data_IF_859546008141
#
_entry.id   IF_859546008141
#
_cell.length_a   1.000
_cell.length_b   1.000
_cell.length_c   1.000
_cell.angle_alpha   90.00
_cell.angle_beta   90.00
_cell.angle_gamma   90.00
#
_symmetry.space_group_name_H-M   'P 1'
#
loop_
_entity.id
_entity.type
_entity.pdbx_description
1 polymer ?
#
# COMPACT_ATOMS: atom_id res chain seq x y z
N UNK A 1 31.42 -38.28 -25.15
CA UNK A 1 32.05 -36.82 -24.48
C UNK A 1 31.14 -35.61 -25.23
N UNK A 2 31.39 -35.19 -26.59
CA UNK A 2 31.13 -34.02 -27.31
C UNK A 2 29.47 -33.49 -26.98
N UNK A 3 28.70 -34.55 -27.79
CA UNK A 3 27.21 -33.70 -27.56
C UNK A 3 26.50 -33.77 -25.98
N UNK A 4 27.19 -34.53 -25.15
CA UNK A 4 26.82 -34.10 -23.31
C UNK A 4 27.11 -32.58 -23.21
N UNK A 5 28.41 -32.44 -23.53
CA UNK A 5 28.88 -30.95 -23.31
C UNK A 5 28.05 -30.07 -24.41
N UNK A 6 27.71 -30.03 -25.51
CA UNK A 6 26.92 -29.21 -26.28
C UNK A 6 25.30 -29.28 -25.30
N UNK A 7 24.59 -30.24 -25.45
CA UNK A 7 23.62 -30.20 -24.81
C UNK A 7 23.30 -29.65 -23.35
N UNK A 8 24.82 -29.33 -22.50
CA UNK A 8 24.78 -28.58 -21.35
C UNK A 8 25.06 -27.47 -21.55
N UNK A 9 25.78 -27.32 -22.40
CA UNK A 9 25.87 -25.64 -23.25
C UNK A 9 25.00 -24.96 -23.43
N UNK A 10 24.04 -25.10 -24.17
CA UNK A 10 22.35 -25.22 -24.96
C UNK A 10 21.57 -25.22 -23.51
N UNK A 11 21.47 -26.13 -22.67
CA UNK A 11 20.72 -25.83 -21.24
C UNK A 11 20.40 -24.52 -20.73
N UNK A 12 22.46 -24.42 -20.45
CA UNK A 12 23.05 -23.42 -19.59
C UNK A 12 22.73 -21.60 -19.98
N UNK A 13 22.48 -22.12 -21.73
CA UNK A 13 22.02 -20.71 -22.64
C UNK A 13 20.49 -20.19 -22.57
N UNK A 14 20.12 -21.01 -22.50
CA UNK A 14 18.85 -21.56 -22.01
C UNK A 14 18.38 -20.62 -21.29
N UNK A 15 18.78 -20.97 -19.98
CA UNK A 15 18.76 -20.32 -18.31
C UNK A 15 18.97 -18.65 -18.47
N UNK A 16 20.04 -18.56 -19.15
CA UNK A 16 20.55 -17.03 -19.14
C UNK A 16 19.97 -16.38 -19.84
N UNK A 17 19.42 -16.86 -21.12
CA UNK A 17 18.27 -16.24 -22.07
C UNK A 17 16.69 -16.21 -21.23
N UNK A 18 16.45 -17.22 -20.44
CA UNK A 18 15.37 -16.82 -19.07
C UNK A 18 15.45 -15.54 -17.95
N UNK A 19 16.35 -14.80 -18.19
CA UNK A 19 16.48 -13.61 -17.45
C UNK A 19 15.26 -12.52 -18.15
N UNK A 20 14.20 -13.21 -16.99
CA UNK A 20 12.36 -12.09 -17.23
C UNK A 20 13.78 -10.78 -16.70
N UNK A 21 13.60 -9.50 -17.12
CA UNK A 21 14.13 -8.66 -16.82
C UNK A 21 12.90 -8.75 -15.58
N UNK A 22 13.29 -8.73 -14.13
CA UNK A 22 12.93 -8.29 -13.03
C UNK A 22 12.10 -6.58 -13.47
N UNK A 23 10.54 -6.15 -14.05
CA UNK A 23 10.01 -5.61 -13.41
C UNK A 23 10.44 -5.21 -12.53
N UNK A 24 11.14 -3.87 -12.80
CA UNK A 24 11.43 -3.04 -11.18
C UNK A 24 9.95 -2.29 -11.40
N UNK A 25 9.44 -3.23 -10.72
CA UNK A 25 7.63 -2.87 -10.30
C UNK A 25 8.01 -1.39 -9.32
N UNK A 26 7.67 -0.53 -9.49
CA UNK A 26 7.86 0.83 -9.57
C UNK A 26 7.05 0.59 -8.09
N UNK A 27 8.00 1.00 -7.16
CA UNK A 27 7.70 0.41 -5.32
C UNK A 27 6.34 0.19 -5.38
N UNK A 28 5.24 -0.99 -4.97
CA UNK A 28 4.46 -1.04 -4.38
C UNK A 28 4.39 -0.57 -3.27
N UNK A 29 3.82 1.21 -3.13
CA UNK A 29 4.15 1.81 -1.92
C UNK A 29 2.84 1.34 -1.18
N UNK A 30 2.74 1.06 0.38
CA UNK A 30 2.02 0.51 0.84
C UNK A 30 2.02 1.72 2.47
N UNK A 31 0.78 1.88 2.85
CA UNK A 31 0.45 2.33 4.17
C UNK A 31 1.07 1.28 5.11
N UNK A 32 1.71 1.84 6.12
CA UNK A 32 2.65 1.18 7.19
C UNK A 32 2.11 2.15 7.70
N UNK A 33 1.55 1.51 9.52
CA UNK A 33 1.01 2.08 10.52
C UNK A 33 0.38 3.30 10.25
N UNK A 34 -0.44 3.77 9.27
CA UNK A 34 -1.27 5.08 8.86
C UNK A 34 -0.75 5.96 8.37
N UNK A 35 0.92 5.81 7.86
CA UNK A 35 1.50 6.83 7.34
C UNK A 35 1.67 5.96 5.22
N UNK A 36 1.67 7.00 4.51
CA UNK A 36 1.87 6.62 3.32
C UNK A 36 2.91 7.81 2.61
N UNK A 37 4.26 7.72 1.97
CA UNK A 37 5.21 8.59 1.51
C UNK A 37 4.96 8.26 0.25
N UNK A 38 4.36 9.36 -0.94
CA UNK A 38 4.46 9.64 -1.92
C UNK A 38 5.48 10.86 -2.35
N UNK A 39 6.62 11.40 -1.77
CA UNK A 39 7.69 12.01 -1.79
C UNK A 39 8.18 11.67 -3.22
N UNK A 40 8.78 10.45 -3.48
CA UNK A 40 9.87 10.41 -4.50
C UNK A 40 8.34 9.55 -5.58
N UNK A 41 6.90 9.61 -5.58
CA UNK A 41 6.57 9.29 -6.26
C UNK A 41 6.34 10.08 -7.72
N UNK A 42 6.30 9.43 -8.67
CA UNK A 42 6.39 10.33 -10.31
C UNK A 42 4.78 10.35 -10.91
N UNK A 43 4.51 11.61 -10.61
CA UNK A 43 3.27 11.92 -11.28
C UNK A 43 2.47 11.02 -12.59
N UNK A 44 3.64 10.60 -13.63
CA UNK A 44 3.33 9.88 -14.44
C UNK A 44 2.33 8.72 -14.78
N UNK A 45 2.26 7.99 -13.22
CA UNK A 45 1.54 7.12 -12.73
C UNK A 45 -0.14 7.92 -12.86
N UNK A 46 -0.77 7.42 -13.36
CA UNK A 46 -2.22 7.91 -12.94
C UNK A 46 -2.91 7.54 -12.08
N UNK A 47 -2.48 6.40 -11.38
CA UNK A 47 -3.82 6.04 -10.34
C UNK A 47 -2.41 5.23 -9.17
N UNK A 48 -2.78 6.06 -8.01
CA UNK A 48 -1.88 5.01 -6.19
C UNK A 48 -3.14 4.88 -6.19
N UNK A 49 -2.45 3.25 -5.60
CA UNK A 49 -3.25 2.67 -4.18
C UNK A 49 -2.72 3.02 -2.89
N UNK A 50 -3.81 3.18 -2.18
CA UNK A 50 -3.82 3.36 -0.69
C UNK A 50 -3.98 2.10 0.09
N UNK A 51 -3.69 1.18 -0.76
CA UNK A 51 -3.33 0.15 0.53
C UNK A 51 -2.47 -0.41 1.55
N UNK A 52 -2.64 -1.30 2.39
CA UNK A 52 -1.75 -1.40 3.59
C UNK A 52 -2.53 -0.92 5.27
N UNK A 53 -1.86 -0.97 5.82
CA UNK A 53 -2.12 -1.03 7.17
C UNK A 53 -2.31 0.95 7.60
N UNK A 54 -3.78 0.68 7.74
CA UNK A 54 -4.45 2.36 8.32
C UNK A 54 -4.50 2.14 9.54
N UNK A 55 -4.53 3.46 10.50
CA UNK A 55 -4.99 3.44 11.72
C UNK A 55 -6.47 3.45 11.52
N UNK A 56 -7.25 2.92 12.62
CA UNK A 56 -8.73 2.32 12.73
C UNK A 56 -8.92 2.86 14.54
N UNK A 57 -10.08 3.45 14.30
CA UNK A 57 -11.09 3.70 15.76
C UNK A 57 -11.99 3.50 15.87
N UNK A 58 -12.17 1.96 16.13
CA UNK A 58 -13.80 1.51 16.80
C UNK A 58 -14.53 2.16 17.58
N UNK A 59 -15.98 2.47 17.31
CA UNK A 59 -17.07 3.24 17.92
C UNK A 59 -16.53 4.79 17.98
N UNK A 60 -16.04 5.34 16.94
CA UNK A 60 -14.96 6.15 17.38
C UNK A 60 -15.60 7.12 15.89
N UNK A 61 -16.65 8.29 16.08
CA UNK A 61 -16.75 9.44 14.81
C UNK A 61 -15.45 10.23 15.23
N UNK A 62 -14.19 10.64 14.67
CA UNK A 62 -13.50 11.52 14.91
C UNK A 62 -13.34 12.34 13.27
N UNK A 63 -13.32 13.65 13.91
CA UNK A 63 -12.99 15.17 12.80
C UNK A 63 -11.97 15.25 12.33
N UNK A 64 -11.49 15.96 11.95
CA UNK A 64 -9.38 16.46 11.56
C UNK A 64 -9.49 16.47 12.78
N UNK A 65 -9.91 17.98 13.29
CA UNK A 65 -9.80 18.59 14.68
C UNK A 65 -9.50 17.74 15.58
N UNK A 66 -10.23 16.86 16.01
CA UNK A 66 -10.06 15.51 17.11
C UNK A 66 -9.09 15.06 17.25
N UNK A 67 -7.56 15.33 15.57
CA UNK A 67 -6.19 14.69 15.97
C UNK A 67 -5.05 15.99 16.28
N UNK A 68 -5.68 17.38 16.10
CA UNK A 68 -5.06 18.39 16.09
C UNK A 68 -4.58 18.54 17.80
N UNK A 69 -5.82 18.32 18.33
CA UNK A 69 -5.17 18.17 20.24
C UNK A 69 -5.63 16.62 20.39
N UNK A 70 -4.68 16.44 21.21
CA UNK A 70 -4.25 14.77 21.73
C UNK A 70 -5.65 14.15 22.92
N UNK A 71 -6.16 14.95 22.69
CA UNK A 71 -7.90 14.90 23.92
C UNK A 71 -8.79 14.25 23.91
N UNK A 72 -9.10 13.43 22.81
CA UNK A 72 -10.23 13.43 22.30
C UNK A 72 -10.04 11.49 21.45
N UNK A 73 -8.97 11.37 20.64
CA UNK A 73 -9.09 10.11 20.02
C UNK A 73 -7.95 9.25 20.81
N UNK A 74 -9.45 8.22 21.35
CA UNK A 74 -8.38 6.82 22.27
C UNK A 74 -7.53 6.08 21.19
N UNK A 75 -6.54 5.24 21.59
CA UNK A 75 -5.59 4.44 21.24
C UNK A 75 -6.64 3.89 20.17
N UNK A 76 -5.57 4.27 18.39
CA UNK A 76 -6.17 3.62 17.73
C UNK A 76 -5.56 2.00 17.77
N UNK A 77 -5.85 0.92 16.44
CA UNK A 77 -5.48 -0.36 16.11
C UNK A 77 -5.22 -0.08 14.38
N UNK A 78 -4.88 -1.20 14.40
CA UNK A 78 -4.30 -0.89 13.01
C UNK A 78 -5.16 -2.25 12.20
N UNK A 79 -5.55 -1.52 10.21
CA UNK A 79 -6.57 -2.49 9.61
C UNK A 79 -5.50 -2.09 8.37
N UNK A 80 -6.05 -3.15 8.11
CA UNK A 80 -5.01 -3.98 6.42
C UNK A 80 -6.62 -3.77 5.73
N UNK A 81 -6.00 -2.39 4.71
CA UNK A 81 -6.71 -2.30 3.16
C UNK A 81 -6.23 -2.58 2.30
N UNK A 82 -7.56 -2.89 0.95
CA UNK A 82 -8.90 -3.71 0.99
C UNK A 82 -8.83 -4.75 2.15
N UNK A 83 -10.12 -4.86 2.88
CA UNK A 83 -10.65 -5.61 3.44
C UNK A 83 -12.05 -5.45 4.30
N UNK A 84 -12.39 -5.91 4.97
CA UNK A 84 -13.85 -5.69 5.98
C UNK A 84 -13.20 -5.71 7.50
N UNK A 85 -13.50 -5.02 8.72
CA UNK A 85 -13.28 -4.79 9.92
C UNK A 85 -14.20 -5.76 10.42
N UNK A 86 -14.79 -6.83 9.98
CA UNK A 86 -15.40 -8.15 10.51
C UNK A 86 -14.55 -9.19 10.64
N UNK A 87 -13.25 -8.88 9.69
CA UNK A 87 -12.67 -10.09 9.66
C UNK A 87 -11.77 -9.81 11.04
N UNK A 88 -11.45 -8.45 11.68
CA UNK A 88 -10.88 -8.55 12.88
C UNK A 88 -11.38 -8.63 14.00
N UNK A 89 -12.64 -9.94 14.27
CA UNK A 89 -13.42 -9.84 14.88
C UNK A 89 -13.74 -9.45 15.27
N UNK A 90 -14.36 -8.40 14.65
CA UNK A 90 -15.70 -7.02 14.83
C UNK A 90 -17.26 -7.21 14.83
N UNK A 91 -17.87 -6.72 15.26
CA UNK A 91 -19.23 -6.87 14.91
C UNK A 91 -19.10 -6.52 13.76
N UNK A 92 -20.25 -7.24 12.71
CA UNK A 92 -20.20 -6.31 10.97
C UNK A 92 -21.23 -5.32 11.62
N UNK A 93 -21.83 -4.89 12.69
CA UNK A 93 -22.66 -3.55 12.61
C UNK A 93 -22.05 -2.85 14.10
N UNK A 94 -21.74 -1.34 13.34
CA UNK A 94 -20.98 -0.15 14.21
C UNK A 94 -20.47 0.82 13.21
N UNK A 95 -19.76 1.37 13.68
CA UNK A 95 -19.18 2.37 12.58
C UNK A 95 -17.90 3.12 13.09
N UNK A 96 -16.73 3.36 12.28
CA UNK A 96 -15.12 3.66 12.70
C UNK A 96 -14.49 4.64 11.79
N UNK A 97 -13.55 5.26 12.69
CA UNK A 97 -13.06 6.24 11.81
C UNK A 97 -11.69 5.61 11.08
N UNK A 98 -11.29 5.82 9.81
CA UNK A 98 -10.01 5.39 9.23
C UNK A 98 -9.33 6.36 9.13
N UNK A 99 -8.21 6.44 9.15
CA UNK A 99 -6.69 7.51 9.07
C UNK A 99 -5.72 6.97 8.68
N UNK A 100 -5.56 7.71 7.22
CA UNK A 100 -4.24 7.34 6.92
C UNK A 100 -3.64 8.98 6.55
N UNK A 101 -2.20 9.09 6.92
CA UNK A 101 -1.23 10.55 6.43
C UNK A 101 -0.79 10.18 5.43
N UNK A 102 -0.88 11.17 4.27
CA UNK A 102 -0.42 10.51 3.14
C UNK A 102 0.78 12.06 2.82
N UNK A 103 2.14 12.04 2.75
CA UNK A 103 3.20 12.87 2.51
C UNK A 103 3.40 12.79 1.01
N UNK A 104 3.44 14.20 0.48
CA UNK A 104 4.22 13.75 -1.15
C UNK A 104 4.69 15.67 -1.25
N UNK A 105 5.33 15.16 -2.58
CA UNK A 105 5.86 16.57 -3.23
C UNK A 105 4.87 16.99 -4.25
N UNK A 106 4.77 18.57 -3.64
CA UNK A 106 3.72 19.65 -4.21
C UNK A 106 2.68 19.01 -5.45
N UNK A 107 1.52 19.12 -4.58
CA UNK A 107 0.94 18.66 -5.65
C UNK A 107 -0.03 19.56 -6.35
N UNK A 108 0.73 19.76 -7.43
CA UNK A 108 0.64 20.96 -8.35
C UNK A 108 -0.84 20.93 -9.68
N UNK A 109 -1.24 19.80 -9.36
CA UNK A 109 -2.50 18.95 -10.50
C UNK A 109 -3.20 18.94 -9.41
N UNK A 110 -4.74 18.92 -9.47
CA UNK A 110 -6.23 18.49 -9.20
C UNK A 110 -6.25 16.95 -9.08
N UNK A 111 -6.26 16.77 -7.55
CA UNK A 111 -5.93 15.06 -7.61
C UNK A 111 -7.41 15.01 -6.98
N UNK A 112 -7.53 13.70 -7.06
CA UNK A 112 -9.28 13.12 -6.59
C UNK A 112 -8.87 12.16 -6.19
N UNK A 113 -9.76 11.90 -4.63
CA UNK A 113 -10.28 10.62 -3.77
C UNK A 113 -11.34 9.80 -4.18
N UNK A 114 -10.41 8.49 -4.93
CA UNK A 114 -11.68 7.05 -5.13
C UNK A 114 -12.07 6.68 -4.22
N UNK A 115 -13.05 6.81 -3.31
CA UNK A 115 -13.52 5.51 -1.94
C UNK A 115 -14.34 4.14 -3.39
N UNK A 116 -14.71 3.34 -2.84
CA UNK A 116 -15.59 2.46 -4.40
C UNK A 116 -16.52 2.06 -3.21
#
# INVERSE_FOLDING_TARGET
>A
MKLKLIILLSFIFILLACGVPAEIDSENKFAVNGELDLSEWNHKDELIQFNGEWLFYWKQLLEPDDFAEDTKAKSASVIDLPGTWNDQSLPGDGYATYRLQVSATELNEVIGLKIP
#
